data_IF_658710375632
#
_entry.id   IF_658710375632
#
_cell.length_a   1.000
_cell.length_b   1.000
_cell.length_c   1.000
_cell.angle_alpha   90.00
_cell.angle_beta   90.00
_cell.angle_gamma   90.00
#
_symmetry.space_group_name_H-M   'P 1'
#
loop_
_entity.id
_entity.type
_entity.pdbx_description
1 polymer ?
#
# COMPACT_ATOMS: atom_id res chain seq x y z
N UNK A 1 13.34 13.42 -24.43
CA UNK A 1 13.97 13.06 -22.93
C UNK A 1 12.95 13.72 -21.89
N UNK A 2 12.30 13.24 -21.76
CA UNK A 2 11.04 14.03 -20.82
C UNK A 2 11.27 13.31 -18.84
N UNK A 3 12.11 13.85 -18.34
CA UNK A 3 11.79 13.44 -16.95
C UNK A 3 10.76 13.38 -16.30
N UNK A 4 10.37 11.98 -15.94
CA UNK A 4 9.28 12.02 -15.42
C UNK A 4 9.26 11.89 -14.27
N UNK A 5 8.46 13.64 -13.69
CA UNK A 5 8.55 14.01 -12.05
C UNK A 5 8.40 12.62 -11.18
N UNK A 6 9.33 12.68 -10.17
CA UNK A 6 9.00 12.15 -8.67
C UNK A 6 7.91 12.44 -8.45
N UNK A 7 6.64 12.04 -8.00
CA UNK A 7 5.58 12.83 -6.81
C UNK A 7 5.95 12.39 -5.46
N UNK A 8 6.87 13.45 -5.29
CA UNK A 8 7.01 13.77 -4.19
C UNK A 8 5.85 13.95 -3.31
N UNK A 9 5.36 12.94 -2.46
CA UNK A 9 4.32 13.53 -1.57
C UNK A 9 4.18 13.99 -0.49
N UNK A 10 4.95 15.43 -0.45
CA UNK A 10 5.19 16.61 0.45
C UNK A 10 3.41 17.29 0.24
N UNK A 11 2.55 17.00 0.99
CA UNK A 11 1.39 17.75 1.42
C UNK A 11 0.11 17.13 1.01
N UNK A 12 -0.32 16.19 0.58
CA UNK A 12 -1.84 15.76 0.19
C UNK A 12 -2.02 15.07 1.66
N UNK A 13 -3.37 15.41 1.96
CA UNK A 13 -3.73 14.30 2.64
C UNK A 13 -4.08 13.03 2.65
N UNK A 14 -3.77 11.81 3.23
CA UNK A 14 -3.41 10.57 2.90
C UNK A 14 -4.67 9.62 2.41
N UNK A 15 -5.81 10.13 2.54
CA UNK A 15 -7.19 9.37 1.65
C UNK A 15 -6.98 10.02 0.42
N UNK A 16 -6.75 11.19 0.14
CA UNK A 16 -6.31 11.56 -1.20
C UNK A 16 -5.66 11.36 -2.02
N UNK A 17 -4.41 10.66 -1.22
CA UNK A 17 -3.32 10.02 -1.78
C UNK A 17 -3.83 9.10 -2.09
N UNK A 18 -4.62 7.99 -1.11
CA UNK A 18 -5.09 6.80 -1.35
C UNK A 18 -6.12 6.50 -2.71
N UNK A 19 -7.14 7.84 -2.67
CA UNK A 19 -7.57 7.68 -3.60
C UNK A 19 -7.19 7.93 -5.12
N UNK A 20 -6.25 8.74 -4.97
CA UNK A 20 -5.72 8.98 -6.70
C UNK A 20 -4.78 7.76 -6.98
N UNK A 21 -3.71 7.18 -5.90
CA UNK A 21 -3.19 6.00 -6.73
C UNK A 21 -4.28 4.87 -7.53
N UNK A 22 -4.92 4.32 -6.34
CA UNK A 22 -6.09 3.78 -7.04
C UNK A 22 -6.66 4.07 -8.21
N UNK A 23 -7.03 5.09 -8.43
CA UNK A 23 -7.28 5.70 -10.06
C UNK A 23 -6.28 5.77 -11.20
N UNK A 24 -4.87 5.67 -10.30
CA UNK A 24 -3.88 5.90 -11.85
C UNK A 24 -3.60 4.67 -11.69
N UNK A 25 -2.99 3.72 -10.77
CA UNK A 25 -2.59 2.35 -11.08
C UNK A 25 -3.71 1.15 -11.53
N UNK A 26 -5.02 1.24 -10.89
CA UNK A 26 -6.06 0.59 -11.19
C UNK A 26 -7.36 0.79 -12.00
N UNK A 27 -7.18 2.36 -12.18
CA UNK A 27 -8.65 2.98 -12.81
C UNK A 27 -10.04 2.49 -11.99
N UNK A 28 -9.66 2.69 -10.55
CA UNK A 28 -11.21 2.21 -9.66
C UNK A 28 -10.99 3.82 -9.24
N UNK A 29 -12.76 4.57 -9.48
CA UNK A 29 -12.62 5.71 -8.36
C UNK A 29 -13.27 5.43 -6.86
N UNK A 30 -12.90 5.87 -5.60
CA UNK A 30 -13.01 5.83 -4.38
C UNK A 30 -13.28 6.92 -3.93
N UNK A 31 -14.57 6.86 -2.82
CA UNK A 31 -14.75 8.07 -2.00
C UNK A 31 -14.10 7.97 -0.95
N UNK A 32 -12.85 8.94 -0.35
CA UNK A 32 -12.53 8.90 1.12
C UNK A 32 -12.89 8.70 2.49
N UNK A 33 -14.25 8.69 1.99
CA UNK A 33 -15.52 8.12 3.49
C UNK A 33 -15.53 6.76 3.32
N UNK A 34 -15.49 5.84 2.38
CA UNK A 34 -15.15 4.30 2.51
C UNK A 34 -14.07 3.75 2.76
N UNK A 35 -12.92 4.64 2.71
CA UNK A 35 -11.59 4.22 3.09
C UNK A 35 -11.55 4.09 4.54
N UNK A 36 -10.94 2.82 5.28
CA UNK A 36 -10.80 2.68 6.47
C UNK A 36 -9.15 1.89 7.04
N UNK A 37 -8.35 3.38 6.84
CA UNK A 37 -7.02 2.42 7.89
C UNK A 37 -7.25 1.28 8.69
N UNK A 38 -6.65 -0.13 8.04
CA UNK A 38 -6.42 -1.45 8.45
C UNK A 38 -5.12 -2.01 9.37
N UNK A 39 -4.34 -0.88 8.81
CA UNK A 39 -2.35 -1.45 9.18
C UNK A 39 -1.58 -0.05 8.88
N UNK A 40 -0.88 0.10 10.28
CA UNK A 40 0.50 1.09 10.09
C UNK A 40 1.59 0.37 10.45
N UNK A 41 2.33 0.49 8.75
CA UNK A 41 3.49 -0.73 9.20
C UNK A 41 4.84 0.61 9.07
N UNK A 42 5.65 0.56 10.06
CA UNK A 42 6.84 0.89 10.12
C UNK A 42 8.09 0.47 9.31
N UNK A 43 7.93 0.65 8.58
CA UNK A 43 9.48 -0.46 7.34
C UNK A 43 10.70 0.35 7.35
N UNK A 44 11.92 -0.32 7.43
CA UNK A 44 12.99 -0.31 7.06
C UNK A 44 13.26 -1.51 6.33
N UNK A 45 14.41 -0.89 4.99
CA UNK A 45 14.87 -1.82 4.17
C UNK A 45 13.80 -2.38 2.66
N UNK A 46 12.28 -1.38 3.15
CA UNK A 46 11.73 -2.00 1.72
C UNK A 46 12.15 -0.96 0.70
N UNK A 47 12.98 0.17 0.71
CA UNK A 47 13.22 0.77 -0.41
C UNK A 47 14.80 1.93 0.13
N UNK A 48 15.04 2.66 -0.78
CA UNK A 48 16.01 3.70 -0.35
C UNK A 48 16.44 4.20 0.58
N UNK A 49 14.87 4.37 1.30
CA UNK A 49 14.38 5.27 2.53
C UNK A 49 13.46 4.39 3.54
N UNK A 50 13.46 4.18 4.88
CA UNK A 50 12.70 3.74 5.85
C UNK A 50 11.16 4.66 5.66
N UNK A 51 10.04 3.96 5.95
CA UNK A 51 8.50 4.70 5.53
C UNK A 51 7.77 4.19 6.64
N UNK A 52 6.55 5.04 6.80
CA UNK A 52 5.51 4.42 7.25
C UNK A 52 4.80 4.02 5.88
N UNK A 53 4.54 2.67 5.65
CA UNK A 53 3.33 2.19 4.94
C UNK A 53 1.11 2.12 5.79
N UNK A 54 0.46 3.21 4.85
CA UNK A 54 -0.53 2.77 5.84
C UNK A 54 -1.43 1.69 4.54
N UNK A 55 -1.96 1.30 4.97
CA UNK A 55 -2.68 -0.01 4.16
C UNK A 55 -4.25 0.75 4.71
N UNK A 56 -5.15 0.67 3.75
CA UNK A 56 -6.39 0.57 3.70
C UNK A 56 -7.24 -0.63 3.02
N UNK A 57 -8.64 -0.50 3.58
CA UNK A 57 -9.65 -1.12 3.22
C UNK A 57 -10.41 -0.49 2.42
N UNK A 58 -11.10 -0.99 1.52
CA UNK A 58 -11.85 -0.27 0.59
C UNK A 58 -13.17 -0.70 0.10
N UNK A 59 -14.17 -0.72 1.08
CA UNK A 59 -15.35 -1.56 0.69
C UNK A 59 -16.19 -1.11 -0.35
N UNK A 60 -16.23 -0.11 -1.08
CA UNK A 60 -16.87 0.42 -2.60
C UNK A 60 -15.86 1.04 -3.23
N UNK A 61 -15.99 1.33 -4.29
CA UNK A 61 -16.05 1.66 -5.66
C UNK A 61 -16.79 1.91 -6.91
N UNK A 62 -16.22 2.66 -7.33
CA UNK A 62 -16.83 2.90 -9.02
C UNK A 62 -15.48 2.21 -10.56
N UNK A 63 -15.91 2.23 -10.97
CA UNK A 63 -14.79 1.78 -12.21
C UNK A 63 -15.06 -0.37 -12.44
N UNK A 64 -14.20 -0.32 -13.33
CA UNK A 64 -13.65 -1.52 -13.18
C UNK A 64 -12.04 -1.87 -13.34
N UNK A 65 -11.15 -3.08 -12.12
CA UNK A 65 -10.18 -3.00 -11.85
C UNK A 65 -9.40 -3.17 -13.14
N UNK A 66 -8.40 -2.39 -13.99
CA UNK A 66 -7.63 -2.92 -14.72
C UNK A 66 -6.24 -2.02 -14.71
N UNK A 67 -5.25 -2.93 -15.38
CA UNK A 67 -3.98 -2.53 -15.10
C UNK A 67 -3.74 -1.41 -16.22
N UNK A 68 -3.56 0.01 -15.26
CA UNK A 68 -3.00 1.12 -16.14
C UNK A 68 -1.74 1.45 -16.78
N UNK A 69 -0.86 0.44 -15.95
CA UNK A 69 0.67 1.31 -16.19
C UNK A 69 1.21 -0.08 -16.77
N UNK A 70 1.23 -0.60 -17.72
CA UNK A 70 1.38 -2.08 -18.09
C UNK A 70 2.88 -1.69 -18.37
N UNK A 71 3.39 -0.89 -18.21
CA UNK A 71 5.32 -0.43 -18.30
C UNK A 71 5.85 -0.73 -16.92
N UNK A 72 5.31 -0.65 -15.94
CA UNK A 72 5.68 -0.87 -14.79
C UNK A 72 4.94 -2.32 -13.66
N UNK A 73 3.57 -2.62 -14.01
CA UNK A 73 2.84 -3.65 -13.52
C UNK A 73 2.36 -4.65 -14.60
N UNK A 74 2.53 -6.23 -14.97
CA UNK A 74 2.52 -7.04 -15.84
C UNK A 74 0.93 -7.39 -15.73
N UNK A 75 0.14 -7.41 -14.87
CA UNK A 75 -1.02 -7.93 -15.01
C UNK A 75 -2.02 -7.26 -13.60
N UNK A 76 -3.17 -7.22 -13.26
CA UNK A 76 -3.84 -7.27 -12.35
C UNK A 76 -4.50 -8.41 -12.56
N UNK A 77 -4.96 -8.72 -11.18
CA UNK A 77 -5.66 -10.26 -10.49
C UNK A 77 -6.00 -10.07 -9.24
N UNK A 78 -7.69 -10.63 -9.39
CA UNK A 78 -7.74 -10.59 -7.62
C UNK A 78 -7.42 -12.35 -7.75
N UNK A 79 -7.20 -12.10 -6.59
CA UNK A 79 -6.89 -13.47 -5.13
C UNK A 79 -7.95 -13.41 -3.88
N UNK A 80 -7.94 -15.19 -3.12
CA UNK A 80 -8.52 -14.93 -2.68
C UNK A 80 -7.67 -14.49 -1.43
N UNK A 81 -8.13 -13.96 -0.09
CA UNK A 81 -7.29 -13.67 0.96
C UNK A 81 -6.24 -15.54 1.62
N UNK A 82 -7.14 -16.45 1.45
CA UNK A 82 -6.95 -17.93 1.89
C UNK A 82 -5.45 -18.49 0.51
N UNK A 83 -5.56 -17.32 -0.47
CA UNK A 83 -5.44 -18.66 -1.53
C UNK A 83 -4.37 -16.96 -2.63
N UNK A 84 -3.17 -16.65 -1.84
CA UNK A 84 -2.42 -15.83 -2.53
C UNK A 84 -0.89 -16.43 -2.96
N UNK A 85 -0.70 -15.85 -4.10
CA UNK A 85 0.70 -16.33 -4.76
C UNK A 85 1.73 -16.47 -3.85
N UNK A 86 2.16 -17.24 -4.21
CA UNK A 86 3.48 -17.72 -3.27
C UNK A 86 4.85 -16.90 -3.06
N UNK A 87 5.19 -16.08 -3.94
CA UNK A 87 5.84 -15.11 -4.20
C UNK A 87 5.04 -13.63 -4.23
N UNK A 88 5.43 -13.20 -3.01
CA UNK A 88 4.72 -11.78 -2.91
C UNK A 88 5.85 -10.94 -2.12
N UNK A 89 5.93 -10.12 -2.61
CA UNK A 89 6.97 -8.57 -2.30
C UNK A 89 6.54 -8.55 -0.73
N UNK A 90 7.89 -8.78 -0.04
CA UNK A 90 7.84 -8.48 1.41
C UNK A 90 6.82 -7.83 1.93
N UNK A 91 6.76 -6.70 2.13
CA UNK A 91 6.09 -5.00 2.26
C UNK A 91 4.78 -5.49 2.10
N UNK A 92 3.97 -5.50 1.19
CA UNK A 92 2.77 -5.57 0.95
C UNK A 92 2.18 -7.18 1.61
N UNK A 93 2.77 -8.26 1.71
CA UNK A 93 3.07 -9.40 2.46
C UNK A 93 2.60 -8.97 3.42
N UNK A 94 3.56 -8.13 4.39
CA UNK A 94 3.36 -7.86 5.59
C UNK A 94 1.52 -7.16 6.12
N UNK A 95 1.44 -6.39 5.27
CA UNK A 95 -0.07 -5.62 5.61
C UNK A 95 -1.04 -6.23 5.49
N UNK A 96 -0.87 -7.07 4.20
CA UNK A 96 -2.04 -8.64 4.02
C UNK A 96 -2.31 -9.05 4.98
N UNK A 97 -1.14 -9.58 5.75
CA UNK A 97 -1.01 -10.69 7.12
C UNK A 97 -1.76 -9.71 8.12
N UNK A 98 -1.69 -8.33 8.40
CA UNK A 98 -1.85 -7.92 9.50
C UNK A 98 -3.13 -7.52 9.54
N UNK A 99 -3.74 -7.41 8.32
CA UNK A 99 -5.28 -7.50 8.03
C UNK A 99 -6.07 -8.27 8.47
N UNK A 100 -6.02 -9.76 8.33
CA UNK A 100 -6.32 -10.29 8.66
C UNK A 100 -6.08 -11.27 10.10
N UNK A 101 -5.19 -10.68 10.64
CA UNK A 101 -4.58 -10.71 11.94
C UNK A 101 -5.35 -9.71 12.63
N UNK A 102 -6.24 -8.68 12.32
CA UNK A 102 -6.50 -7.51 12.75
C UNK A 102 -5.44 -6.86 13.68
N UNK A 103 -4.26 -6.31 13.23
CA UNK A 103 -3.08 -6.10 13.92
C UNK A 103 -3.07 -4.70 13.35
N UNK A 104 -3.09 -3.24 13.96
CA UNK A 104 -3.28 -2.28 13.43
C UNK A 104 -1.78 -1.57 13.07
N UNK A 105 -0.91 -2.05 13.71
CA UNK A 105 0.61 -1.74 13.91
C UNK A 105 1.63 -2.65 13.46
N UNK A 106 2.74 -3.04 13.37
CA UNK A 106 3.88 -3.48 13.15
C UNK A 106 5.05 -2.93 13.03
N UNK A 107 5.90 -3.63 13.09
CA UNK A 107 7.45 -2.75 12.47
C UNK A 107 8.23 -3.78 12.04
N UNK A 108 8.87 -3.40 10.95
CA UNK A 108 9.95 -4.75 10.05
C UNK A 108 11.09 -4.41 9.60
N UNK A 109 12.07 -4.32 9.16
CA UNK A 109 13.56 -4.06 9.21
C UNK A 109 14.57 -3.32 10.11
N UNK A 110 13.96 -3.26 11.62
CA UNK A 110 14.31 -2.41 12.43
C UNK A 110 14.94 -3.25 13.58
N UNK A 111 15.62 -3.03 13.91
CA UNK A 111 16.88 -3.66 15.02
C UNK A 111 16.32 -2.74 16.59
N UNK A 112 15.97 -3.74 17.41
CA UNK A 112 15.65 -3.14 18.69
C UNK A 112 17.03 -2.61 19.72
N UNK A 113 16.93 -1.17 19.20
CA UNK A 113 18.24 -0.41 20.24
C UNK A 113 17.28 -0.50 22.31
N UNK A 114 18.42 -1.32 22.87
CA UNK A 114 18.30 -1.35 24.35
C UNK A 114 18.03 0.70 24.74
N UNK A 115 16.50 0.84 25.03
CA UNK A 115 16.73 2.19 25.73
C UNK A 115 17.30 1.70 27.02
N UNK A 116 18.79 2.84 27.09
CA UNK A 116 19.43 2.91 28.52
C UNK A 116 18.83 4.19 28.79
N UNK A 117 18.31 4.03 30.09
CA UNK A 117 17.67 5.18 30.80
C UNK A 117 18.74 6.78 30.95
#
# INVERSE_FOLDING_TARGET
MADRHLIDVHVLLVLDAAVREAEEEVGVHLDPADLRLVHTLHVNGSGPEPRLGLFFEAGRWTGTPTNREPDKCSAVCWFSLDALPDRLIDYPAAGIRAYRTATTFSTRGWARQPVTP
#
